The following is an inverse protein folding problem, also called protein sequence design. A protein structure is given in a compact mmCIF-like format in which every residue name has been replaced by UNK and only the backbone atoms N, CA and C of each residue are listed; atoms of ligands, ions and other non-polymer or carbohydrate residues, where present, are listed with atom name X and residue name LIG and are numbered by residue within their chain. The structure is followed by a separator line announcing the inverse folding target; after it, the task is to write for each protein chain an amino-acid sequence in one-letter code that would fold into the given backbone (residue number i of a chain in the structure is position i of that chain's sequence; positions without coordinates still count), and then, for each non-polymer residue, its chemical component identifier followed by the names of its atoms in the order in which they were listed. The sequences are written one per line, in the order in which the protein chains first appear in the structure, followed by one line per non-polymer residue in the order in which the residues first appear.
data_IF_812507387643
#
_entry.id   IF_812507387643
#
_cell.length_a   1.000
_cell.length_b   1.000
_cell.length_c   1.000
_cell.angle_alpha   90.00
_cell.angle_beta   90.00
_cell.angle_gamma   90.00
#
_symmetry.space_group_name_H-M   'P 1'
#
loop_
_entity.id
_entity.type
_entity.pdbx_description
1 polymer ?
#
# COMPACT_ATOMS: atom_id res chain seq x y z
N UNK A 1 -22.64 -23.59 25.42
CA UNK A 1 -22.05 -22.42 23.89
C UNK A 1 -22.01 -23.64 22.77
N UNK A 2 -20.86 -25.03 22.79
CA UNK A 2 -21.30 -25.81 22.16
C UNK A 2 -21.96 -26.49 21.54
N UNK A 3 -23.37 -26.57 22.67
CA UNK A 3 -24.11 -27.31 22.54
C UNK A 3 -25.47 -26.21 21.64
N UNK A 4 -25.04 -25.09 21.46
CA UNK A 4 -26.08 -24.09 20.70
C UNK A 4 -24.99 -23.94 19.27
N UNK A 5 -23.80 -24.70 18.86
CA UNK A 5 -23.14 -24.32 17.65
C UNK A 5 -22.44 -23.31 17.33
N UNK A 6 -22.06 -22.55 18.78
CA UNK A 6 -20.84 -21.58 18.86
C UNK A 6 -19.48 -21.74 18.89
N UNK A 7 -19.08 -21.48 18.08
CA UNK A 7 -17.35 -21.76 18.39
C UNK A 7 -16.43 -20.74 18.58
N UNK A 8 -15.70 -20.49 19.51
CA UNK A 8 -14.33 -19.30 19.56
C UNK A 8 -13.55 -19.63 18.54
N UNK A 9 -13.18 -18.39 18.38
CA UNK A 9 -12.21 -18.35 17.30
C UNK A 9 -11.01 -17.79 17.78
N UNK A 10 -10.80 -17.68 19.13
CA UNK A 10 -9.55 -16.61 19.81
C UNK A 10 -9.35 -18.23 21.02
N UNK A 11 -8.41 -19.12 21.12
CA UNK A 11 -7.81 -20.03 21.60
C UNK A 11 -5.77 -19.37 22.37
N UNK A 12 -5.88 -18.54 22.63
CA UNK A 12 -4.96 -17.47 22.94
C UNK A 12 -4.80 -16.77 23.94
N UNK A 13 -4.11 -16.73 25.00
CA UNK A 13 -4.18 -15.51 25.95
C UNK A 13 -4.58 -14.26 25.44
N UNK A 14 -5.46 -13.37 25.75
CA UNK A 14 -5.94 -11.96 25.58
C UNK A 14 -5.55 -11.17 26.21
N UNK A 15 -4.98 -11.14 27.14
CA UNK A 15 -4.60 -10.26 28.68
C UNK A 15 -3.45 -11.42 28.81
N UNK A 16 -2.16 -10.27 28.73
CA UNK A 16 -0.82 -10.88 29.20
C UNK A 16 0.06 -9.90 30.09
N UNK A 17 0.03 -10.14 31.22
CA UNK A 17 0.50 -9.37 31.99
C UNK A 17 2.34 -10.09 32.38
N UNK A 18 3.23 -9.54 33.31
CA UNK A 18 4.60 -9.74 33.43
C UNK A 18 4.74 -11.43 34.20
N UNK A 19 3.26 -11.60 34.74
CA UNK A 19 3.22 -13.31 35.58
C UNK A 19 1.89 -13.95 35.13
N UNK A 20 1.02 -13.56 34.16
CA UNK A 20 -0.12 -13.91 33.79
C UNK A 20 -0.58 -14.08 32.28
N UNK A 21 -1.10 -14.99 31.84
CA UNK A 21 -1.67 -14.82 30.55
C UNK A 21 -2.90 -15.58 30.62
N UNK A 22 -4.32 -14.42 30.26
CA UNK A 22 -5.40 -15.15 30.67
C UNK A 22 -6.42 -15.07 29.00
N UNK A 23 -7.09 -16.15 29.05
CA UNK A 23 -7.91 -15.39 27.70
C UNK A 23 -9.39 -15.28 28.41
N UNK A 24 -9.50 -13.76 28.19
CA UNK A 24 -10.96 -13.34 28.67
C UNK A 24 -11.03 -12.89 27.68
N UNK A 25 -10.93 -12.29 26.59
CA UNK A 25 -11.40 -11.53 25.35
C UNK A 25 -11.93 -12.93 24.64
N UNK A 26 -12.70 -12.98 23.80
CA UNK A 26 -13.16 -14.38 22.59
C UNK A 26 -14.06 -13.48 21.82
N UNK A 27 -14.05 -14.16 20.83
CA UNK A 27 -15.66 -14.08 19.82
C UNK A 27 -16.24 -15.50 19.32
N UNK A 28 -17.13 -15.54 19.70
CA UNK A 28 -17.75 -17.21 18.70
C UNK A 28 -18.70 -16.63 17.23
N UNK A 29 -18.42 -17.47 17.07
CA UNK A 29 -19.17 -17.74 15.81
C UNK A 29 -19.80 -19.04 16.00
N UNK A 30 -21.54 -19.64 14.66
CA UNK A 30 -21.68 -20.54 14.62
C UNK A 30 -21.78 -20.35 12.99
N UNK A 31 -20.66 -19.76 12.12
CA UNK A 31 -21.12 -19.65 10.82
C UNK A 31 -19.84 -20.51 10.10
N UNK A 32 -19.62 -21.60 9.93
CA UNK A 32 -19.31 -22.56 9.69
C UNK A 32 -19.17 -22.53 7.84
N UNK A 33 -19.21 -22.13 7.40
CA UNK A 33 -19.71 -21.80 5.74
C UNK A 33 -18.75 -21.03 5.62
N UNK A 34 -18.45 -19.81 5.93
CA UNK A 34 -17.83 -18.58 5.73
C UNK A 34 -16.34 -18.88 6.57
N UNK A 35 -15.04 -18.55 5.33
CA UNK A 35 -14.05 -18.20 6.44
C UNK A 35 -13.67 -17.37 7.55
N UNK A 36 -14.53 -17.25 8.68
CA UNK A 36 -13.96 -16.75 9.78
C UNK A 36 -12.89 -16.68 10.26
N UNK A 37 -11.80 -15.70 10.32
CA UNK A 37 -10.82 -15.86 11.14
C UNK A 37 -10.73 -14.90 12.16
N UNK A 38 -10.33 -15.81 13.12
CA UNK A 38 -9.61 -14.74 14.37
C UNK A 38 -8.12 -14.62 14.87
N UNK A 39 -8.18 -13.61 15.39
CA UNK A 39 -6.68 -13.50 15.69
C UNK A 39 -6.61 -12.21 17.25
N UNK A 40 -5.33 -12.12 17.55
CA UNK A 40 -4.90 -11.03 18.14
C UNK A 40 -3.52 -10.04 17.63
N UNK A 41 -3.93 -8.70 18.09
CA UNK A 41 -2.88 -7.76 17.39
C UNK A 41 -1.96 -7.60 18.34
N UNK A 42 -1.01 -7.75 18.46
CA UNK A 42 0.29 -8.13 18.77
C UNK A 42 0.61 -6.55 19.29
N UNK A 43 0.14 -5.72 20.39
CA UNK A 43 0.33 -4.29 20.38
C UNK A 43 0.65 -3.78 22.09
N UNK A 44 1.83 -3.36 22.62
CA UNK A 44 1.88 -3.21 23.80
C UNK A 44 0.89 -1.70 24.45
N UNK A 45 -0.19 -1.14 23.87
CA UNK A 45 -0.97 -0.84 24.57
C UNK A 45 -1.23 -0.89 25.88
N UNK A 46 -1.65 -1.88 26.16
CA UNK A 46 -2.21 -2.37 27.25
C UNK A 46 -1.63 -3.73 27.67
N UNK A 47 -2.14 -4.20 28.72
CA UNK A 47 -2.06 -5.70 29.16
C UNK A 47 -3.30 -6.73 28.62
N UNK A 48 -3.99 -6.01 27.76
CA UNK A 48 -5.02 -6.57 26.48
C UNK A 48 -4.59 -6.50 25.33
N UNK A 49 -4.26 -7.41 24.31
CA UNK A 49 -3.87 -7.86 22.88
C UNK A 49 -5.68 -7.52 22.34
N UNK A 50 -5.46 -6.71 21.55
CA UNK A 50 -7.03 -6.47 20.87
C UNK A 50 -7.10 -7.44 20.07
N UNK A 51 -8.81 -8.00 20.01
CA UNK A 51 -9.22 -9.07 19.67
C UNK A 51 -10.02 -8.59 18.30
N UNK A 52 -9.73 -9.33 17.32
CA UNK A 52 -10.25 -9.09 15.91
C UNK A 52 -10.66 -10.87 15.28
N UNK A 53 -11.89 -10.46 14.31
CA UNK A 53 -12.13 -11.41 13.61
C UNK A 53 -12.00 -10.89 12.07
N UNK A 54 -11.49 -11.68 11.10
CA UNK A 54 -12.01 -11.34 9.63
C UNK A 54 -12.66 -12.15 8.90
N UNK A 55 -14.15 -11.71 8.73
CA UNK A 55 -15.01 -12.85 7.73
C UNK A 55 -14.62 -12.26 6.55
N UNK A 56 -14.26 -13.44 5.53
CA UNK A 56 -14.12 -13.37 4.21
C UNK A 56 -15.75 -13.38 3.51
N UNK A 57 -15.80 -11.82 2.68
CA UNK A 57 -17.00 -12.09 1.92
C UNK A 57 -16.49 -12.68 0.53
N UNK A 58 -17.54 -13.48 -0.01
CA UNK A 58 -17.09 -13.76 -1.55
C UNK A 58 -17.54 -12.73 -2.10
N UNK A 59 -18.30 -11.65 -2.54
CA UNK A 59 -18.86 -10.92 -3.00
C UNK A 59 -17.76 -9.60 -3.25
N UNK A 60 -16.50 -9.65 -2.57
CA UNK A 60 -15.73 -8.81 -2.97
C UNK A 60 -14.85 -9.71 -4.52
N UNK A 61 -15.83 -9.16 -5.62
CA UNK A 61 -14.74 -9.19 -6.79
C UNK A 61 -13.21 -8.42 -6.28
N UNK A 62 -12.69 -9.67 -6.46
CA UNK A 62 -11.05 -8.96 -6.56
C UNK A 62 -10.68 -8.25 -7.73
N UNK A 63 -11.26 -7.10 -8.28
CA UNK A 63 -10.93 -6.27 -9.34
C UNK A 63 -9.53 -5.92 -8.70
N UNK A 64 -8.20 -6.42 -9.64
CA UNK A 64 -7.14 -6.31 -9.62
C UNK A 64 -6.91 -4.91 -9.89
N UNK A 65 -6.36 -4.51 -8.33
CA UNK A 65 -5.70 -3.33 -8.48
C UNK A 65 -5.53 -2.85 -9.32
N UNK A 66 -6.28 -1.39 -10.15
CA UNK A 66 -5.73 -1.25 -11.37
C UNK A 66 -3.99 -0.70 -11.38
N UNK A 67 -3.75 -1.50 -12.45
CA UNK A 67 -2.62 -0.60 -12.59
C UNK A 67 -2.36 0.53 -12.91
N UNK A 68 -1.22 1.39 -11.82
CA UNK A 68 -0.98 2.82 -12.08
C UNK A 68 -0.14 3.15 -13.07
N UNK A 69 -0.64 3.95 -13.67
CA UNK A 69 0.15 4.17 -14.91
C UNK A 69 0.78 5.83 -14.75
N UNK A 70 1.73 5.91 -14.86
CA UNK A 70 2.51 7.97 -14.67
C UNK A 70 3.74 7.63 -15.57
N UNK A 71 3.23 9.17 -16.35
CA UNK A 71 4.16 9.80 -17.12
C UNK A 71 5.84 10.05 -16.33
N UNK A 72 6.72 9.37 -16.51
CA UNK A 72 7.79 10.02 -15.97
C UNK A 72 8.31 11.66 -16.37
N UNK A 73 8.32 12.09 -15.50
CA UNK A 73 8.10 13.63 -15.66
C UNK A 73 9.24 14.18 -14.33
N UNK A 74 10.96 13.87 -14.63
CA UNK A 74 11.79 15.02 -13.85
C UNK A 74 13.05 15.58 -14.65
N UNK A 75 13.97 16.13 -13.97
CA UNK A 75 14.86 16.89 -14.29
C UNK A 75 15.47 16.48 -15.60
N UNK A 76 15.59 15.37 -15.65
CA UNK A 76 16.81 14.66 -16.35
C UNK A 76 15.58 14.40 -18.18
N UNK A 77 14.64 14.09 -17.46
CA UNK A 77 14.06 13.55 -18.96
C UNK A 77 13.42 14.77 -19.68
N UNK A 78 13.35 16.39 -18.88
CA UNK A 78 12.58 17.53 -19.03
C UNK A 78 13.80 17.88 -19.82
N UNK A 79 15.23 17.80 -19.41
CA UNK A 79 16.13 18.54 -20.25
C UNK A 79 16.37 17.90 -21.30
N UNK A 80 16.42 16.39 -21.89
CA UNK A 80 16.39 15.91 -22.99
C UNK A 80 14.77 16.37 -23.98
N UNK A 81 13.85 16.31 -23.23
CA UNK A 81 12.52 16.93 -24.26
C UNK A 81 12.85 18.42 -24.78
N UNK A 82 13.62 18.92 -23.41
CA UNK A 82 13.69 20.54 -24.25
C UNK A 82 14.73 21.47 -25.37
N UNK A 83 15.79 20.01 -24.97
CA UNK A 83 17.16 20.22 -26.32
C UNK A 83 16.72 19.84 -27.12
N UNK A 84 15.81 18.22 -27.29
CA UNK A 84 14.91 18.48 -28.93
C UNK A 84 14.28 18.92 -29.31
N UNK A 85 13.11 19.81 -28.43
CA UNK A 85 12.49 20.87 -28.65
C UNK A 85 13.14 22.06 -29.59
N UNK A 86 14.44 22.21 -29.24
CA UNK A 86 15.12 23.71 -29.32
C UNK A 86 15.82 23.13 -30.79
N UNK A 87 16.23 21.61 -31.16
CA UNK A 87 16.73 21.74 -32.30
C UNK A 87 15.63 21.11 -33.52
N UNK A 88 14.62 21.27 -32.75
CA UNK A 88 13.14 20.48 -33.90
C UNK A 88 12.90 21.91 -35.19
N UNK A 89 12.94 21.72 -36.32
CA UNK A 89 12.14 22.65 -37.60
C UNK A 89 11.00 22.06 -37.82
N UNK A 90 10.10 23.31 -37.59
CA UNK A 90 8.40 22.34 -37.53
C UNK A 90 8.00 23.25 -38.78
N UNK A 91 8.62 22.79 -39.76
CA UNK A 91 8.07 23.07 -41.62
C UNK A 91 6.48 22.50 -41.94
N UNK A 92 5.72 21.37 -41.32
CA UNK A 92 4.72 21.36 -41.75
C UNK A 92 3.47 21.51 -40.77
N UNK A 93 4.07 22.22 -39.46
CA UNK A 93 3.85 23.37 -38.83
C UNK A 93 3.38 24.36 -39.56
N UNK A 94 4.82 25.29 -39.63
CA UNK A 94 4.63 26.81 -40.17
C UNK A 94 4.15 26.85 -41.89
N UNK A 95 4.24 25.36 -42.18
CA UNK A 95 4.02 25.93 -43.75
C UNK A 95 1.99 25.04 -44.32
N UNK A 96 1.64 24.63 -43.29
CA UNK A 96 0.19 24.51 -43.31
C UNK A 96 -0.89 25.27 -43.92
N UNK A 97 -1.47 25.39 -44.78
CA UNK A 97 -2.61 26.36 -45.00
C UNK A 97 -3.69 26.32 -44.65
N UNK A 98 -4.01 25.37 -43.94
CA UNK A 98 -5.02 25.67 -42.65
C UNK A 98 -4.62 25.18 -41.46
N UNK A 99 -5.15 26.43 -40.28
CA UNK A 99 -4.61 26.55 -39.05
C UNK A 99 -4.92 25.31 -38.28
N UNK A 100 -6.42 24.54 -38.36
CA UNK A 100 -6.19 23.28 -37.36
C UNK A 100 -5.57 22.08 -37.99
N UNK A 101 -4.76 22.31 -39.01
CA UNK A 101 -3.84 21.27 -40.02
C UNK A 101 -2.37 21.78 -39.17
N UNK A 102 -2.55 23.00 -39.34
CA UNK A 102 -1.14 23.40 -38.78
C UNK A 102 -0.81 22.93 -36.66
N UNK A 103 -1.93 23.33 -36.43
CA UNK A 103 -2.23 22.52 -34.84
C UNK A 103 -2.11 20.93 -34.73
N UNK A 104 -2.96 19.85 -35.10
CA UNK A 104 -2.59 19.34 -35.26
C UNK A 104 -1.27 18.51 -35.74
N UNK A 105 -0.32 18.85 -36.25
CA UNK A 105 0.87 18.22 -36.68
C UNK A 105 1.63 18.88 -35.59
N UNK A 106 1.68 19.91 -35.48
CA UNK A 106 2.44 20.17 -33.72
C UNK A 106 2.23 19.38 -32.88
N UNK A 107 0.69 19.08 -32.20
CA UNK A 107 -0.08 18.62 -31.35
C UNK A 107 0.84 17.21 -31.61
N UNK A 108 0.26 16.25 -32.89
CA UNK A 108 1.38 14.95 -33.04
C UNK A 108 2.97 14.71 -32.88
N UNK A 109 3.59 15.66 -33.63
CA UNK A 109 5.13 16.16 -33.61
C UNK A 109 5.41 16.19 -31.71
N UNK A 110 4.83 16.94 -31.23
CA UNK A 110 4.66 17.56 -29.88
C UNK A 110 4.70 15.88 -29.13
N UNK A 111 3.68 15.42 -28.95
CA UNK A 111 3.24 14.20 -28.69
C UNK A 111 4.26 12.95 -28.93
N UNK A 112 4.94 12.73 -30.00
CA UNK A 112 5.91 12.03 -30.14
C UNK A 112 7.15 11.93 -29.72
N UNK A 113 7.73 13.49 -29.00
CA UNK A 113 8.24 13.86 -28.63
C UNK A 113 8.25 13.31 -27.02
N UNK A 114 7.02 13.88 -26.83
CA UNK A 114 6.85 13.69 -25.16
C UNK A 114 6.78 12.19 -24.70
N UNK A 115 6.56 11.27 -25.79
CA UNK A 115 6.37 9.97 -25.61
C UNK A 115 7.66 9.32 -25.60
N UNK A 116 8.83 10.02 -26.65
CA UNK A 116 10.23 9.58 -26.38
C UNK A 116 10.66 10.16 -25.06
N UNK A 117 10.52 10.70 -24.76
CA UNK A 117 11.33 11.47 -23.96
C UNK A 117 10.85 11.43 -22.27
N UNK A 118 9.67 11.49 -22.24
CA UNK A 118 8.55 10.83 -21.43
C UNK A 118 7.61 10.61 -21.12
N UNK A 119 8.34 9.02 -20.95
CA UNK A 119 7.27 7.50 -21.67
C UNK A 119 6.11 7.32 -20.32
N UNK A 120 5.61 6.93 -20.57
CA UNK A 120 4.49 6.38 -19.74
C UNK A 120 4.74 5.23 -18.70
N UNK A 121 5.27 4.62 -17.95
CA UNK A 121 5.15 3.48 -16.55
C UNK A 121 4.36 3.33 -16.14
N UNK A 122 4.25 1.92 -16.08
CA UNK A 122 3.21 1.44 -14.39
C UNK A 122 4.63 1.56 -13.55
N UNK A 123 3.81 1.87 -12.55
CA UNK A 123 4.22 2.04 -11.28
C UNK A 123 4.17 1.19 -10.55
N UNK A 124 4.72 0.77 -9.66
CA UNK A 124 4.25 0.22 -8.70
C UNK A 124 4.23 0.61 -7.52
N UNK A 125 3.21 0.79 -6.94
CA UNK A 125 2.61 1.31 -5.37
C UNK A 125 3.27 1.23 -4.52
N UNK A 126 4.52 1.83 -4.42
CA UNK A 126 5.74 1.54 -3.42
C UNK A 126 5.67 2.90 -2.60
N UNK A 127 4.71 3.60 -2.28
CA UNK A 127 4.55 4.42 -1.30
C UNK A 127 5.60 4.20 -0.26
N UNK A 128 6.81 5.06 -0.13
CA UNK A 128 8.10 5.15 0.88
C UNK A 128 6.61 5.37 1.91
N UNK A 129 6.18 4.74 2.93
CA UNK A 129 5.58 5.03 3.88
C UNK A 129 6.06 6.13 4.57
N UNK A 130 7.60 6.53 4.79
CA UNK A 130 8.06 7.77 5.70
C UNK A 130 8.48 8.57 4.51
N UNK A 131 8.22 8.68 3.62
CA UNK A 131 9.26 9.89 2.95
C UNK A 131 8.24 11.28 2.89
N UNK A 132 6.98 11.15 3.38
CA UNK A 132 6.25 12.10 3.62
C UNK A 132 6.57 12.77 5.15
N UNK A 133 7.37 11.64 5.92
CA UNK A 133 7.46 12.24 7.72
C UNK A 133 8.74 12.37 8.11
N UNK A 134 9.09 13.67 7.76
CA UNK A 134 10.61 14.44 7.98
C UNK A 134 11.09 14.26 9.10
N UNK A 135 10.30 14.06 10.38
CA UNK A 135 10.32 13.62 11.61
C UNK A 135 10.64 12.39 11.69
N UNK A 136 10.35 11.36 11.09
CA UNK A 136 10.60 10.10 10.99
C UNK A 136 11.81 9.68 10.79
N UNK A 137 13.02 9.63 11.29
CA UNK A 137 14.72 8.90 10.83
C UNK A 137 14.55 7.80 11.36
N UNK A 138 15.59 7.19 10.52
CA UNK A 138 16.08 5.66 10.23
C UNK A 138 16.26 4.96 11.72
N UNK A 139 16.41 5.85 12.53
CA UNK A 139 17.15 5.46 13.60
C UNK A 139 16.02 5.12 14.62
N UNK A 140 15.27 6.05 14.37
CA UNK A 140 13.49 5.69 15.36
C UNK A 140 12.81 4.89 14.75
N UNK A 141 12.56 4.43 13.37
CA UNK A 141 12.13 3.17 12.67
C UNK A 141 12.75 1.95 13.54
N UNK A 142 14.21 2.20 13.57
CA UNK A 142 14.96 1.05 13.55
C UNK A 142 14.58 0.51 15.18
N UNK A 143 14.41 1.73 16.12
CA UNK A 143 14.33 1.86 17.62
C UNK A 143 12.76 0.74 17.79
N UNK A 144 11.77 1.68 16.73
CA UNK A 144 10.29 0.89 17.06
C UNK A 144 9.96 -0.45 16.63
N UNK A 145 11.62 -0.78 15.31
CA UNK A 145 11.49 -2.17 15.25
C UNK A 145 11.44 -2.92 16.25
N UNK A 146 12.57 -2.28 16.93
CA UNK A 146 13.26 -3.43 17.97
C UNK A 146 12.68 -3.71 18.89
N UNK A 147 11.79 -1.92 19.56
CA UNK A 147 11.12 -2.75 20.68
C UNK A 147 9.75 -3.85 20.44
N UNK A 148 9.14 -4.15 18.84
CA UNK A 148 8.38 -4.30 18.37
C UNK A 148 8.79 -6.03 18.49
N UNK A 149 10.23 -6.29 18.24
CA UNK A 149 11.01 -7.63 17.96
C UNK A 149 10.67 -8.01 19.74
N UNK A 150 11.18 -7.03 20.43
CA UNK A 150 11.45 -7.63 22.13
C UNK A 150 10.09 -7.75 22.82
N UNK A 151 8.97 -7.05 22.56
CA UNK A 151 7.62 -7.24 22.90
C UNK A 151 7.27 -8.67 22.53
N UNK A 152 7.59 -8.77 20.57
CA UNK A 152 6.90 -10.23 20.09
C UNK A 152 7.83 -11.51 21.16
N UNK A 153 8.95 -11.23 21.67
CA UNK A 153 9.65 -12.39 22.21
C UNK A 153 9.16 -12.48 23.60
N UNK A 154 8.92 -11.25 24.45
CA UNK A 154 8.04 -11.31 25.60
C UNK A 154 6.84 -12.09 25.59
N UNK A 155 6.11 -12.16 24.71
CA UNK A 155 4.38 -12.92 24.60
C UNK A 155 4.81 -14.04 24.32
N UNK A 156 5.86 -14.66 23.58
CA UNK A 156 6.38 -16.35 23.50
C UNK A 156 6.79 -16.78 24.79
N UNK A 157 7.63 -16.08 25.43
CA UNK A 157 7.78 -16.54 26.60
C UNK A 157 6.91 -16.94 28.29
N UNK A 158 5.87 -15.81 27.76
CA UNK A 158 4.73 -15.74 28.88
C UNK A 158 3.29 -16.66 28.77
N UNK A 159 3.41 -16.96 26.86
CA UNK A 159 2.53 -18.10 26.53
C UNK A 159 2.84 -19.31 26.92
N UNK A 160 3.48 -19.77 27.73
CA UNK A 160 3.72 -21.18 27.82
C UNK A 160 3.40 -21.76 29.13
#
# INVERSE_FOLDING_TARGET
MYSFGLCPLITKPSRITDITAMLIDNIFTNELQFQVNGGLLITDISDHLPVFAICGNQFVCRCATPSQYRRIINTSTNDKLIAELNQRSWPNVKGALDVNLSYNNFVCEFQDLLNKHCPVKRVKNTENRYANNPWLTNELINACKKKSRLYKMFLSCVGH
#
